data_IF_577362995843
#
_entry.id   IF_577362995843
#
_cell.length_a   1.000
_cell.length_b   1.000
_cell.length_c   1.000
_cell.angle_alpha   90.00
_cell.angle_beta   90.00
_cell.angle_gamma   90.00
#
_symmetry.space_group_name_H-M   'P 1'
#
loop_
_entity.id
_entity.type
_entity.pdbx_description
1 polymer ?
#
# COMPACT_ATOMS: atom_id res chain seq x y z
N UNK A 1 -11.65 -10.12 2.17
CA UNK A 1 -11.41 -9.32 0.96
C UNK A 1 -11.52 -8.24 2.14
N UNK A 2 -10.70 -7.00 1.00
CA UNK A 2 -10.99 -5.80 1.67
C UNK A 2 -11.82 -5.04 1.21
N UNK A 3 -12.31 -3.96 1.64
CA UNK A 3 -13.69 -3.50 1.49
C UNK A 3 -13.25 -1.87 1.41
N UNK A 4 -13.63 -1.09 0.54
CA UNK A 4 -13.07 0.36 0.25
C UNK A 4 -14.70 1.26 0.46
N UNK A 5 -15.34 1.73 1.47
CA UNK A 5 -16.11 2.91 1.06
C UNK A 5 -16.07 4.15 0.80
N UNK A 6 -16.72 4.17 -0.55
CA UNK A 6 -16.60 4.94 -1.10
C UNK A 6 -17.62 6.20 -1.44
N UNK A 7 -17.87 7.57 -0.55
CA UNK A 7 -18.73 8.17 -0.35
C UNK A 7 -18.89 9.16 -1.74
N UNK A 8 -19.36 8.92 -3.19
CA UNK A 8 -19.47 10.53 -4.46
C UNK A 8 -21.18 11.38 -3.54
N UNK A 9 -20.24 12.94 -4.02
CA UNK A 9 -21.37 13.65 -3.60
C UNK A 9 -21.22 14.22 -4.98
N UNK A 10 -22.79 14.48 -5.42
CA UNK A 10 -22.99 15.35 -7.22
C UNK A 10 -23.30 16.96 -6.22
N UNK A 11 -22.65 17.59 -5.94
CA UNK A 11 -22.46 19.20 -6.35
C UNK A 11 -21.70 19.74 -7.19
N UNK A 12 -21.05 21.21 -6.69
CA UNK A 12 -20.47 22.16 -7.74
C UNK A 12 -18.94 21.61 -8.09
N UNK A 13 -18.69 21.01 -6.60
CA UNK A 13 -17.53 19.99 -7.00
C UNK A 13 -17.52 18.66 -6.58
N UNK A 14 -16.95 17.79 -7.60
CA UNK A 14 -17.52 16.37 -7.61
C UNK A 14 -16.20 16.08 -6.78
N UNK A 15 -16.47 15.57 -5.58
CA UNK A 15 -15.89 14.92 -4.61
C UNK A 15 -15.33 13.62 -4.85
N UNK A 16 -15.03 13.02 -4.24
CA UNK A 16 -14.50 11.22 -4.03
C UNK A 16 -13.86 11.37 -2.47
N UNK A 17 -14.47 10.77 -1.51
CA UNK A 17 -13.93 11.00 0.28
C UNK A 17 -14.19 9.36 0.18
N UNK A 18 -13.25 8.74 0.63
CA UNK A 18 -12.76 7.61 1.56
C UNK A 18 -12.64 7.30 2.67
N UNK A 19 -13.45 6.78 3.57
CA UNK A 19 -13.51 6.46 5.04
C UNK A 19 -12.35 5.09 4.94
N UNK A 20 -11.58 5.78 6.28
CA UNK A 20 -11.19 4.59 7.01
C UNK A 20 -9.89 4.21 6.08
N UNK A 21 -9.43 4.87 4.78
CA UNK A 21 -8.59 3.99 3.83
C UNK A 21 -7.61 3.37 4.28
N UNK A 22 -7.49 1.88 4.28
CA UNK A 22 -6.36 0.85 4.36
C UNK A 22 -5.42 0.62 3.24
N UNK A 23 -4.05 0.71 3.85
CA UNK A 23 -3.23 0.21 2.68
C UNK A 23 -2.48 -0.99 2.99
N UNK A 24 -2.29 -2.12 3.07
CA UNK A 24 -1.36 -3.02 2.56
C UNK A 24 0.25 -2.38 1.26
N UNK A 25 1.34 -2.24 2.13
CA UNK A 25 2.27 -2.47 0.73
C UNK A 25 2.82 -3.67 0.15
N UNK A 26 3.06 -4.00 -1.14
CA UNK A 26 3.04 -5.30 -1.62
C UNK A 26 4.70 -5.14 -2.63
N UNK A 27 5.22 -6.29 -2.59
CA UNK A 27 6.01 -6.34 -3.25
C UNK A 27 5.90 -7.07 -4.73
N UNK A 28 6.16 -7.45 -5.54
CA UNK A 28 6.44 -8.46 -6.73
C UNK A 28 7.51 -9.08 -7.17
N UNK A 29 7.60 -10.24 -6.53
CA UNK A 29 9.12 -10.67 -6.96
C UNK A 29 8.74 -12.06 -8.71
N UNK A 30 9.68 -11.48 -9.09
CA UNK A 30 9.67 -12.63 -10.21
C UNK A 30 11.24 -13.27 -10.27
N UNK A 31 11.15 -14.67 -11.16
CA UNK A 31 12.66 -15.42 -11.23
C UNK A 31 12.27 -15.42 -12.55
N UNK A 32 13.26 -14.97 -13.81
CA UNK A 32 13.20 -14.97 -15.06
C UNK A 32 12.41 -15.07 -15.57
N UNK A 33 11.79 -14.31 -15.45
CA UNK A 33 10.47 -13.31 -15.76
C UNK A 33 9.19 -14.01 -16.03
N UNK A 34 9.63 -14.81 -14.97
CA UNK A 34 8.26 -15.72 -14.91
C UNK A 34 7.78 -16.37 -13.26
N UNK A 35 7.00 -16.79 -13.03
CA UNK A 35 6.59 -17.51 -11.38
C UNK A 35 6.55 -16.02 -10.89
N UNK A 36 5.31 -15.23 -11.03
CA UNK A 36 5.28 -13.76 -10.36
C UNK A 36 5.00 -14.11 -9.09
N UNK A 37 4.98 -13.63 -8.25
CA UNK A 37 3.92 -13.76 -6.54
C UNK A 37 4.45 -12.21 -5.97
N UNK A 38 3.00 -12.19 -5.50
CA UNK A 38 2.88 -10.65 -5.16
C UNK A 38 3.05 -10.63 -3.62
N UNK A 39 4.34 -10.57 -2.55
CA UNK A 39 4.32 -10.77 -1.41
C UNK A 39 3.98 -9.10 -0.69
N UNK A 40 3.11 -9.16 0.49
CA UNK A 40 3.94 -8.08 1.99
C UNK A 40 5.56 -7.60 1.86
N UNK A 41 5.28 -6.39 1.51
CA UNK A 41 6.68 -5.22 1.70
C UNK A 41 7.48 -5.64 2.60
N UNK A 42 6.86 -5.64 4.15
CA UNK A 42 7.43 -5.88 5.30
C UNK A 42 7.73 -7.66 5.41
N UNK A 43 7.46 -8.53 4.34
CA UNK A 43 7.40 -9.91 4.39
C UNK A 43 8.68 -10.27 3.19
N UNK A 44 9.42 -8.91 2.45
CA UNK A 44 10.14 -9.41 1.28
C UNK A 44 11.56 -8.84 1.85
N UNK A 45 12.18 -8.82 3.11
CA UNK A 45 13.24 -8.60 3.51
C UNK A 45 14.24 -10.27 3.80
N UNK A 46 15.13 -9.89 3.68
CA UNK A 46 16.54 -9.65 2.80
C UNK A 46 16.88 -10.15 1.65
N UNK A 47 15.99 -11.75 1.38
CA UNK A 47 16.35 -12.82 0.24
C UNK A 47 16.16 -11.81 -1.40
N UNK A 48 15.80 -10.60 -1.04
CA UNK A 48 15.28 -10.93 -2.85
C UNK A 48 15.25 -9.08 -3.19
N UNK A 49 15.21 -8.62 -2.02
CA UNK A 49 15.74 -7.06 -2.17
C UNK A 49 16.31 -6.74 -1.10
N UNK A 50 18.14 -5.93 -1.43
CA UNK A 50 19.43 -5.79 -0.72
C UNK A 50 18.58 -4.63 0.26
N UNK A 51 17.58 -4.02 0.13
CA UNK A 51 17.41 -2.40 0.43
C UNK A 51 15.94 -2.90 1.08
N UNK A 52 14.65 -3.95 0.95
CA UNK A 52 13.44 -4.15 1.36
C UNK A 52 12.68 -3.64 2.83
N UNK A 53 13.65 -3.59 3.53
CA UNK A 53 13.42 -3.41 4.67
C UNK A 53 13.65 -1.33 4.25
N UNK A 54 14.48 -0.85 3.95
CA UNK A 54 14.91 0.23 3.72
C UNK A 54 13.86 1.38 3.33
N UNK A 55 12.94 0.64 2.18
CA UNK A 55 12.08 1.05 1.51
C UNK A 55 10.71 0.96 2.10
N UNK A 56 10.87 -0.07 3.06
CA UNK A 56 9.23 0.47 3.79
C UNK A 56 8.87 1.81 4.63
N UNK A 57 9.66 2.11 5.39
CA UNK A 57 9.48 3.39 5.87
C UNK A 57 9.37 4.78 5.30
N UNK A 58 10.27 5.05 4.23
CA UNK A 58 10.07 5.82 3.61
C UNK A 58 8.66 5.98 2.44
N UNK A 59 7.96 4.62 2.45
CA UNK A 59 6.43 4.38 1.34
C UNK A 59 5.74 4.99 2.60
N UNK A 60 5.88 4.50 3.56
CA UNK A 60 4.85 4.81 4.47
C UNK A 60 4.70 6.10 4.83
N UNK A 61 5.78 7.24 5.05
CA UNK A 61 6.23 8.05 5.48
C UNK A 61 5.30 9.73 4.26
N UNK A 62 5.91 8.89 2.87
CA UNK A 62 5.52 9.59 1.50
C UNK A 62 3.74 9.59 1.62
N UNK A 63 3.12 8.23 2.06
CA UNK A 63 1.90 8.43 1.57
C UNK A 63 1.16 9.04 2.84
N UNK A 64 1.59 8.72 4.03
CA UNK A 64 1.18 10.21 5.07
C UNK A 64 0.83 11.36 5.06
N UNK A 65 2.28 11.63 4.28
CA UNK A 65 2.25 12.98 4.10
C UNK A 65 0.67 13.64 3.35
N UNK A 66 0.22 13.17 2.34
CA UNK A 66 -0.67 12.85 1.32
C UNK A 66 -1.78 12.68 2.29
N UNK A 67 -1.93 11.16 2.59
CA UNK A 67 -3.66 11.14 3.46
C UNK A 67 -2.79 10.54 5.01
N UNK A 68 -3.54 11.42 5.68
CA UNK A 68 -2.78 11.08 7.79
C UNK A 68 -3.90 10.00 8.18
N UNK A 69 -4.64 9.41 7.61
CA UNK A 69 -6.10 8.88 7.96
C UNK A 69 -5.59 7.21 7.39
N UNK A 70 -4.76 7.14 6.50
CA UNK A 70 -4.14 5.72 6.09
C UNK A 70 -3.65 4.93 7.18
N UNK A 71 -4.53 4.05 7.12
CA UNK A 71 -4.36 3.21 7.75
C UNK A 71 -3.37 1.87 7.29
N UNK A 72 -2.40 1.45 7.40
CA UNK A 72 -1.40 0.66 7.13
C UNK A 72 -1.44 -0.75 7.74
N UNK A 73 -1.92 -1.64 6.73
CA UNK A 73 -1.92 -3.18 7.38
C UNK A 73 -0.81 -4.27 7.34
N UNK A 74 -1.13 -5.15 8.12
CA UNK A 74 0.36 -5.96 7.70
C UNK A 74 1.17 -5.58 8.36
N UNK A 75 1.41 -5.18 9.21
CA UNK A 75 2.53 -4.54 10.46
C UNK A 75 2.33 -5.41 11.48
N UNK A 76 1.76 -6.12 11.65
CA UNK A 76 1.83 -7.23 12.95
C UNK A 76 2.65 -8.41 12.28
#
# INVERSE_FOLDING_TARGET
MATIDVVKRMGKERTITLKQPSFLPTFTSYQNLTQFKVLPLKQAAPVQIRNGTIQFDPIKQHMRTYMQELHFIGTE
#
